data_IF_383818129517
#
_entry.id   IF_383818129517
#
_cell.length_a   1.000
_cell.length_b   1.000
_cell.length_c   1.000
_cell.angle_alpha   90.00
_cell.angle_beta   90.00
_cell.angle_gamma   90.00
#
_symmetry.space_group_name_H-M   'P 1'
#
loop_
_entity.id
_entity.type
_entity.pdbx_description
1 polymer ?
#
# COMPACT_ATOMS: atom_id res chain seq x y z
N UNK A 1 13.85 9.49 -21.31
CA UNK A 1 14.08 8.56 -20.28
C UNK A 1 13.89 9.22 -18.98
N UNK A 2 13.02 9.00 -18.03
CA UNK A 2 12.28 9.38 -16.65
C UNK A 2 13.35 9.23 -15.48
N UNK A 3 13.97 10.06 -14.98
CA UNK A 3 14.98 10.05 -14.22
C UNK A 3 14.08 9.57 -12.87
N UNK A 4 14.51 8.49 -12.56
CA UNK A 4 14.19 7.28 -11.50
C UNK A 4 14.46 8.63 -10.27
N UNK A 5 13.21 8.06 -9.18
CA UNK A 5 13.37 9.25 -8.26
C UNK A 5 14.05 7.99 -6.75
N UNK A 6 15.25 8.88 -6.98
CA UNK A 6 15.80 8.19 -5.54
C UNK A 6 15.46 7.84 -4.24
N UNK A 7 14.41 8.52 -4.00
CA UNK A 7 13.56 8.98 -2.63
C UNK A 7 12.75 7.64 -2.61
N UNK A 8 12.88 7.10 -3.68
CA UNK A 8 12.08 5.55 -3.69
C UNK A 8 13.28 4.31 -3.07
N UNK A 9 14.47 4.56 -3.15
CA UNK A 9 15.81 3.79 -2.72
C UNK A 9 15.76 4.28 -1.29
N UNK A 10 14.98 5.37 -0.25
CA UNK A 10 15.18 5.14 1.13
C UNK A 10 14.94 3.73 1.81
N UNK A 11 16.31 4.26 2.94
CA UNK A 11 16.37 3.14 3.61
C UNK A 11 16.65 3.84 5.16
N UNK A 12 16.25 3.21 6.51
CA UNK A 12 16.53 3.75 7.77
C UNK A 12 17.28 4.46 8.09
N UNK A 13 18.44 3.62 7.35
CA UNK A 13 20.06 4.30 7.93
C UNK A 13 20.19 5.58 6.85
N UNK A 14 19.82 5.73 5.55
CA UNK A 14 19.69 6.95 4.66
C UNK A 14 19.04 7.83 5.32
N UNK A 15 17.80 7.69 6.13
CA UNK A 15 16.97 8.68 7.02
C UNK A 15 17.61 9.45 8.11
N UNK A 16 18.66 8.66 8.56
CA UNK A 16 19.75 9.19 10.23
C UNK A 16 20.20 9.70 9.11
N UNK A 17 20.92 10.22 8.45
CA UNK A 17 21.96 10.36 7.62
C UNK A 17 21.14 11.83 7.52
N UNK A 18 19.88 12.22 7.14
CA UNK A 18 19.21 13.20 6.25
C UNK A 18 18.73 13.73 7.48
N UNK A 19 18.41 13.02 8.87
CA UNK A 19 18.13 13.92 10.15
C UNK A 19 19.68 14.82 10.62
N UNK A 20 20.63 13.71 10.42
CA UNK A 20 22.00 14.65 11.10
C UNK A 20 22.23 15.59 10.18
N UNK A 21 22.46 15.70 8.80
CA UNK A 21 22.26 16.97 7.83
C UNK A 21 21.14 17.91 8.06
N UNK A 22 20.00 17.81 8.45
CA UNK A 22 19.21 18.45 8.75
C UNK A 22 20.00 19.29 10.19
N UNK A 23 19.96 18.79 11.19
CA UNK A 23 20.44 19.48 12.36
C UNK A 23 21.91 20.10 12.73
N UNK A 24 22.60 19.73 11.34
CA UNK A 24 23.64 20.65 11.26
C UNK A 24 23.70 21.87 10.22
N UNK A 25 22.24 22.03 9.49
CA UNK A 25 22.07 23.05 8.70
C UNK A 25 22.21 23.03 7.89
N UNK A 26 22.98 21.66 7.25
CA UNK A 26 23.19 21.20 6.03
C UNK A 26 21.88 20.70 5.03
N UNK A 27 20.99 20.29 5.44
CA UNK A 27 19.49 19.99 4.78
C UNK A 27 18.11 20.55 5.66
N UNK A 28 17.41 21.01 4.47
CA UNK A 28 15.63 21.29 5.10
C UNK A 28 15.13 19.84 4.77
N UNK A 29 14.96 19.13 6.02
CA UNK A 29 14.41 18.22 6.55
C UNK A 29 12.61 18.03 5.43
N UNK A 30 11.89 19.55 5.74
CA UNK A 30 10.76 19.92 5.20
C UNK A 30 10.77 19.35 3.98
N UNK A 31 11.69 19.90 3.00
CA UNK A 31 11.53 20.12 1.65
C UNK A 31 11.84 18.43 1.14
N UNK A 32 12.10 17.62 2.20
CA UNK A 32 12.58 15.90 2.35
C UNK A 32 11.10 15.11 2.26
N UNK A 33 10.58 15.85 3.54
CA UNK A 33 9.30 15.09 3.77
C UNK A 33 8.13 15.28 2.82
N UNK A 34 8.13 16.60 2.66
CA UNK A 34 6.96 16.82 0.96
C UNK A 34 7.15 16.09 0.16
N UNK A 35 8.87 16.03 -0.45
CA UNK A 35 9.09 14.96 -1.86
C UNK A 35 8.67 13.29 -1.30
N UNK A 36 8.77 13.12 -0.19
CA UNK A 36 8.21 11.40 0.53
C UNK A 36 6.83 11.07 0.24
N UNK A 37 5.84 12.19 0.93
CA UNK A 37 4.76 12.86 0.74
C UNK A 37 4.15 12.31 -0.49
N UNK A 38 4.47 13.21 -1.67
CA UNK A 38 3.94 13.09 -2.73
C UNK A 38 4.11 11.72 -3.43
N UNK A 39 5.24 11.22 -3.01
CA UNK A 39 5.59 9.79 -3.55
C UNK A 39 4.96 8.86 -3.27
N UNK A 40 4.03 9.22 -1.99
CA UNK A 40 3.17 8.37 -1.25
C UNK A 40 2.10 8.79 -1.81
N UNK A 41 1.38 10.19 -2.16
CA UNK A 41 0.26 10.35 -2.75
C UNK A 41 -0.23 9.85 -4.15
N UNK A 42 1.09 9.53 -4.72
CA UNK A 42 1.27 9.10 -6.50
C UNK A 42 0.67 7.46 -6.03
N UNK A 43 1.24 7.24 -5.32
CA UNK A 43 0.80 5.44 -4.45
C UNK A 43 -0.50 5.18 -4.14
N UNK A 44 -0.72 5.96 -3.52
CA UNK A 44 -2.75 6.24 -3.52
C UNK A 44 -3.47 6.68 -4.11
N UNK A 45 -2.80 7.27 -5.08
CA UNK A 45 -3.58 6.93 -6.91
C UNK A 45 -3.87 6.16 -7.24
N UNK A 46 -2.72 5.34 -7.35
CA UNK A 46 -2.29 3.98 -8.41
C UNK A 46 -3.69 2.98 -6.99
N UNK A 47 -3.45 3.34 -5.74
CA UNK A 47 -4.39 1.96 -5.33
C UNK A 47 -6.12 2.73 -5.60
N UNK A 48 -5.98 3.99 -5.26
CA UNK A 48 -7.79 4.21 -6.04
C UNK A 48 -8.12 4.27 -7.21
N UNK A 49 -7.24 3.84 -8.25
CA UNK A 49 -7.72 3.77 -9.35
C UNK A 49 -8.08 2.05 -9.16
N UNK A 50 -7.05 1.40 -8.71
CA UNK A 50 -7.23 -0.33 -8.78
C UNK A 50 -8.59 -0.90 -7.74
N UNK A 51 -8.92 0.42 -6.99
CA UNK A 51 -10.08 -0.17 -5.99
C UNK A 51 -11.27 0.29 -7.26
N UNK A 52 -10.97 1.58 -7.97
CA UNK A 52 -12.41 2.20 -8.75
C UNK A 52 -12.64 0.82 -9.51
N UNK A 53 -11.42 0.43 -10.02
CA UNK A 53 -11.87 -0.62 -11.30
C UNK A 53 -12.37 -1.85 -10.70
N UNK A 54 -11.82 -2.61 -9.71
CA UNK A 54 -12.70 -3.30 -8.91
C UNK A 54 -13.84 -3.32 -8.74
N UNK A 55 -14.32 -2.35 -8.07
CA UNK A 55 -15.97 -1.61 -7.94
C UNK A 55 -16.63 -1.72 -9.12
N UNK A 56 -16.55 -1.05 -10.39
CA UNK A 56 -17.14 -1.10 -11.92
C UNK A 56 -16.59 -2.76 -12.12
N UNK A 57 -15.79 -3.39 -12.28
CA UNK A 57 -15.73 -4.74 -12.50
C UNK A 57 -16.99 -5.45 -11.95
N UNK A 58 -17.08 -5.40 -10.62
CA UNK A 58 -18.32 -5.91 -10.05
C UNK A 58 -19.40 -5.53 -10.32
N UNK A 59 -19.78 -4.32 -10.36
CA UNK A 59 -21.33 -3.46 -10.95
C UNK A 59 -21.34 -3.76 -11.93
N UNK A 60 -20.87 -4.11 -12.78
CA UNK A 60 -20.92 -4.59 -14.31
C UNK A 60 -21.07 -6.51 -14.31
N UNK A 61 -20.36 -6.48 -13.69
CA UNK A 61 -20.58 -8.27 -13.26
C UNK A 61 -19.49 -9.19 -14.36
N UNK A 62 -18.22 -8.78 -14.73
CA UNK A 62 -17.12 -9.45 -15.42
C UNK A 62 -16.03 -9.27 -14.85
N UNK A 63 -15.35 -10.77 -14.33
CA UNK A 63 -14.45 -11.02 -14.23
C UNK A 63 -13.99 -11.03 -13.03
N UNK A 64 -15.05 -11.56 -11.72
CA UNK A 64 -14.67 -11.91 -10.07
C UNK A 64 -13.12 -11.80 -9.71
N UNK A 65 -12.21 -12.61 -10.61
CA UNK A 65 -11.44 -13.13 -10.94
C UNK A 65 -10.31 -11.83 -10.72
N UNK A 66 -10.89 -10.79 -11.60
CA UNK A 66 -9.92 -9.52 -12.11
C UNK A 66 -10.28 -8.78 -10.61
N UNK A 67 -11.59 -9.07 -10.17
CA UNK A 67 -12.01 -8.01 -9.01
C UNK A 67 -10.75 -8.64 -7.78
N UNK A 68 -10.47 -9.33 -7.42
CA UNK A 68 -9.80 -9.76 -6.28
C UNK A 68 -8.48 -8.98 -6.76
N UNK A 69 -7.84 -9.51 -8.44
CA UNK A 69 -6.61 -8.74 -8.43
C UNK A 69 -6.42 -7.75 -7.87
N UNK A 70 -7.89 -6.51 -8.83
CA UNK A 70 -7.48 -5.24 -8.44
C UNK A 70 -7.38 -4.91 -6.90
N UNK A 71 -8.75 -5.36 -6.11
CA UNK A 71 -9.04 -4.94 -4.72
C UNK A 71 -7.60 -5.13 -3.91
N UNK A 72 -6.83 -6.50 -4.28
CA UNK A 72 -5.30 -6.76 -3.77
C UNK A 72 -4.25 -5.70 -3.75
N UNK A 73 -4.01 -5.44 -5.27
CA UNK A 73 -3.08 -4.38 -5.69
C UNK A 73 -3.40 -2.91 -4.82
N UNK A 74 -4.89 -2.51 -5.21
CA UNK A 74 -5.21 -1.66 -4.44
C UNK A 74 -4.65 -1.69 -2.54
N UNK A 75 -4.93 -2.27 -2.09
CA UNK A 75 -4.07 -2.35 -0.76
C UNK A 75 -3.05 -2.37 -0.82
N UNK A 76 -2.21 -3.30 -1.79
CA UNK A 76 -0.97 -3.23 -1.64
C UNK A 76 -0.06 -1.79 -2.12
N UNK A 77 -0.27 -0.89 -3.13
CA UNK A 77 -0.36 0.50 -3.36
C UNK A 77 -0.64 0.96 -1.87
N UNK A 78 -1.52 1.22 -1.55
CA UNK A 78 -2.20 1.81 -0.29
C UNK A 78 -0.98 1.46 1.23
N UNK A 79 -0.76 0.35 1.51
CA UNK A 79 -0.16 -0.53 2.49
C UNK A 79 1.61 0.48 2.11
N UNK A 80 2.12 0.43 0.69
CA UNK A 80 3.66 0.58 0.73
C UNK A 80 3.71 2.50 0.37
N UNK A 81 2.24 3.24 1.05
CA UNK A 81 2.88 4.09 0.93
C UNK A 81 2.62 4.95 2.24
N UNK A 82 1.68 4.28 2.71
CA UNK A 82 2.08 4.05 4.33
C UNK A 82 3.27 4.02 4.74
N UNK A 83 3.42 2.63 4.55
CA UNK A 83 5.17 1.94 5.56
C UNK A 83 6.14 2.94 4.73
N UNK A 84 6.16 3.43 3.28
CA UNK A 84 7.02 4.26 3.25
C UNK A 84 7.57 5.35 3.81
N UNK A 85 6.23 6.16 4.19
CA UNK A 85 6.36 7.30 4.98
C UNK A 85 6.71 7.12 6.37
N UNK A 86 6.00 6.48 7.00
CA UNK A 86 5.98 5.86 8.72
C UNK A 86 6.92 5.26 8.80
N UNK A 87 7.74 4.14 8.07
CA UNK A 87 8.84 3.56 8.34
C UNK A 87 9.72 4.31 8.02
N UNK A 88 10.28 4.82 6.83
CA UNK A 88 11.15 5.46 6.03
C UNK A 88 12.06 4.31 4.99
N UNK A 89 11.27 3.30 4.75
CA UNK A 89 11.25 2.22 4.23
C UNK A 89 10.16 2.13 2.72
N UNK A 90 11.00 1.58 1.46
CA UNK A 90 10.42 1.24 0.19
C UNK A 90 10.12 -0.08 0.67
N UNK A 91 9.30 -0.87 0.36
CA UNK A 91 9.28 -2.53 0.27
C UNK A 91 8.52 -3.26 -0.51
N UNK A 92 8.94 -3.44 -1.86
CA UNK A 92 8.32 -3.72 -3.11
C UNK A 92 7.88 -5.13 -3.08
N UNK A 93 8.52 -6.42 -2.23
CA UNK A 93 8.00 -7.16 -1.91
C UNK A 93 6.43 -7.89 -1.44
N UNK A 94 5.98 -8.52 -1.80
CA UNK A 94 4.51 -8.70 -1.46
C UNK A 94 4.53 -9.68 -0.02
N UNK A 95 5.53 -10.43 0.74
CA UNK A 95 5.24 -11.06 1.30
C UNK A 95 5.64 -10.06 2.69
N UNK A 96 7.29 -9.21 2.84
CA UNK A 96 7.56 -8.72 3.19
C UNK A 96 6.74 -7.03 3.50
N UNK A 97 5.95 -6.58 2.65
CA UNK A 97 4.99 -5.43 2.80
C UNK A 97 4.43 -5.48 3.72
N UNK A 98 3.36 -7.20 3.93
CA UNK A 98 2.06 -7.51 4.96
C UNK A 98 2.90 -7.58 6.11
N UNK A 99 4.74 -7.91 6.40
CA UNK A 99 5.00 -8.11 7.68
C UNK A 99 5.31 -6.30 8.31
N UNK A 100 5.54 -5.28 7.39
CA UNK A 100 5.92 -3.88 7.56
C UNK A 100 4.96 -3.41 7.72
N UNK A 101 4.07 -3.54 7.25
CA UNK A 101 2.59 -3.18 7.24
C UNK A 101 1.88 -3.49 8.67
N UNK A 102 1.93 -4.85 9.08
CA UNK A 102 1.67 -5.34 10.38
C UNK A 102 2.12 -4.96 11.40
N UNK A 103 3.58 -4.61 11.45
CA UNK A 103 4.03 -3.30 12.18
C UNK A 103 3.91 -2.25 12.84
N UNK A 104 3.49 -1.74 11.56
CA UNK A 104 3.17 0.07 11.54
C UNK A 104 1.54 -0.35 12.01
N UNK A 105 0.69 -0.98 12.10
CA UNK A 105 -0.34 -1.25 12.20
C UNK A 105 -0.64 -1.03 13.87
N UNK A 106 0.14 -2.44 14.21
CA UNK A 106 0.28 -2.44 15.50
C UNK A 106 1.11 -1.41 16.72
N UNK A 107 2.44 -1.04 15.57
CA UNK A 107 2.74 0.61 16.78
C UNK A 107 1.68 1.87 16.58
N UNK A 108 0.71 1.60 15.54
CA UNK A 108 -0.36 3.23 15.51
C UNK A 108 -1.23 3.03 16.41
N UNK A 109 -2.09 1.60 16.77
CA UNK A 109 -3.26 1.10 16.36
C UNK A 109 -3.32 -0.23 17.42
N UNK A 110 -2.22 -0.92 17.60
CA UNK A 110 -2.09 -1.92 18.98
C UNK A 110 -3.09 -2.93 18.12
N UNK A 111 -3.41 -3.08 16.79
CA UNK A 111 -4.22 -3.95 16.27
C UNK A 111 -3.22 -4.50 14.52
N UNK A 112 -3.48 -5.61 14.36
CA UNK A 112 -3.17 -6.48 13.05
C UNK A 112 -4.36 -6.83 12.18
N UNK A 113 -5.53 -6.69 12.48
CA UNK A 113 -6.78 -7.22 11.88
C UNK A 113 -6.72 -6.97 10.19
N UNK A 114 -6.59 -5.52 10.09
CA UNK A 114 -6.15 -4.97 8.58
C UNK A 114 -4.45 -5.86 8.09
N UNK A 115 -3.93 -5.85 8.52
CA UNK A 115 -2.83 -6.46 7.62
C UNK A 115 -2.90 -8.44 7.71
N UNK A 116 -3.97 -8.53 8.72
CA UNK A 116 -4.17 -10.31 8.52
C UNK A 116 -5.21 -10.36 7.24
N UNK A 117 -6.22 -9.39 6.80
CA UNK A 117 -7.00 -9.14 5.85
C UNK A 117 -5.92 -9.27 4.48
N UNK A 118 -5.48 -7.96 4.71
CA UNK A 118 -4.44 -8.21 3.59
C UNK A 118 -3.79 -9.50 2.81
N UNK A 119 -3.14 -10.24 3.72
CA UNK A 119 -2.33 -11.33 4.19
C UNK A 119 -3.19 -12.51 3.02
N UNK A 120 -4.65 -12.41 3.58
CA UNK A 120 -5.41 -13.45 3.18
C UNK A 120 -5.73 -12.74 1.58
N UNK A 121 -6.15 -11.93 1.28
CA UNK A 121 -6.16 -11.49 0.11
C UNK A 121 -4.83 -11.57 -0.77
N UNK A 122 -3.94 -11.72 -0.14
CA UNK A 122 -2.53 -11.76 -1.32
C UNK A 122 -2.41 -13.36 -1.67
N UNK A 123 -3.08 -14.37 -0.99
CA UNK A 123 -2.93 -15.75 -0.71
C UNK A 123 -4.11 -15.95 -2.24
N UNK A 124 -5.62 -15.39 -1.64
CA UNK A 124 -6.76 -15.36 -2.55
C UNK A 124 -6.33 -14.73 -3.99
N UNK A 125 -5.54 -13.93 -4.71
CA UNK A 125 -4.93 -13.07 -5.06
C UNK A 125 -3.94 -14.13 -6.49
N UNK A 126 -2.89 -14.64 -5.57
CA UNK A 126 -2.43 -15.90 -6.35
C UNK A 126 -2.94 -16.89 -6.75
N UNK A 127 -4.07 -17.82 -5.98
CA UNK A 127 -5.19 -17.97 -6.26
C UNK A 127 -5.65 -17.30 -7.76
N UNK A 128 -6.18 -16.77 -7.98
CA UNK A 128 -7.24 -16.42 -8.88
C UNK A 128 -5.67 -15.97 -9.63
N UNK A 129 -4.54 -15.59 -9.79
CA UNK A 129 -3.84 -15.11 -11.17
C UNK A 129 -2.68 -16.41 -12.08
N UNK A 130 -2.82 -17.47 -10.62
CA UNK A 130 -2.43 -18.29 -11.15
C UNK A 130 -2.77 -19.50 -11.13
N UNK A 131 -4.01 -20.24 -10.75
CA UNK A 131 -4.94 -21.93 -10.82
C UNK A 131 -5.95 -21.56 -11.53
N UNK A 132 -5.98 -22.41 -13.06
CA UNK A 132 -7.56 -21.72 -13.76
C UNK A 132 -8.36 -22.37 -13.15
N UNK A 133 -8.45 -23.47 -12.16
CA UNK A 133 -9.59 -24.05 -11.67
C UNK A 133 -10.58 -23.07 -10.55
N UNK A 134 -9.73 -22.08 -10.05
CA UNK A 134 -10.69 -21.38 -8.85
C UNK A 134 -11.37 -20.35 -9.50
N UNK A 135 -13.02 -20.88 -8.83
CA UNK A 135 -14.31 -20.20 -8.90
C UNK A 135 -14.42 -19.22 -8.15
N UNK A 136 -14.82 -18.12 -8.13
CA UNK A 136 -14.55 -16.76 -7.09
C UNK A 136 -16.45 -16.66 -7.10
N UNK A 137 -16.83 -16.59 -5.60
CA UNK A 137 -18.31 -16.48 -5.81
C UNK A 137 -18.23 -14.39 -5.63
N UNK A 138 -19.24 -14.02 -6.22
CA UNK A 138 -19.51 -12.44 -5.81
C UNK A 138 -19.50 -12.06 -4.79
N UNK A 139 -19.83 -12.55 -3.58
CA UNK A 139 -19.89 -12.05 -2.17
C UNK A 139 -18.35 -12.34 -1.88
N UNK A 140 -17.19 -13.04 -2.41
CA UNK A 140 -15.80 -12.55 -2.49
C UNK A 140 -15.66 -11.59 -2.72
N UNK A 141 -15.75 -10.61 -3.60
CA UNK A 141 -15.29 -9.85 -4.18
C UNK A 141 -15.93 -8.44 -3.38
N UNK A 142 -17.31 -8.99 -3.21
CA UNK A 142 -17.78 -7.27 -2.12
C UNK A 142 -16.54 -7.74 -0.96
N UNK A 143 -16.34 -8.60 -0.24
CA UNK A 143 -15.34 -8.60 0.40
C UNK A 143 -14.27 -8.40 0.30
N UNK A 144 -13.57 -8.36 -0.86
CA UNK A 144 -12.08 -8.14 -0.93
C UNK A 144 -12.11 -6.32 -1.32
N UNK A 145 -13.74 -6.31 -1.97
CA UNK A 145 -13.64 -4.05 -1.90
C UNK A 145 -13.55 -3.95 -0.48
N UNK A 146 -14.39 -4.50 0.24
CA UNK A 146 -14.58 -3.95 1.81
C UNK A 146 -13.40 -3.29 2.25
N UNK A 147 -12.57 -4.88 2.05
CA UNK A 147 -11.53 -4.75 2.81
C UNK A 147 -10.76 -3.82 2.25
N UNK A 148 -10.41 -3.70 0.97
CA UNK A 148 -9.89 -2.60 -0.02
C UNK A 148 -9.78 -1.10 0.82
N UNK A 149 -11.09 -0.73 0.62
CA UNK A 149 -11.74 0.46 1.28
C UNK A 149 -11.05 0.53 2.66
N UNK A 150 -10.96 0.10 4.00
CA UNK A 150 -11.00 -0.22 4.82
C UNK A 150 -9.37 0.10 4.99
N UNK A 151 -8.56 -0.62 4.13
CA UNK A 151 -7.11 -0.62 4.34
C UNK A 151 -6.70 0.79 3.27
N UNK A 152 -6.89 1.39 2.06
CA UNK A 152 -6.97 2.38 1.56
C UNK A 152 -7.45 3.60 2.57
N UNK A 153 -8.30 3.28 3.16
CA UNK A 153 -8.97 4.89 3.86
C UNK A 153 -7.81 4.70 5.53
N UNK A 154 -7.42 3.55 5.82
CA UNK A 154 -6.23 3.71 6.91
C UNK A 154 -5.30 4.40 6.53
N UNK A 155 -4.56 3.63 5.50
CA UNK A 155 -3.28 4.25 4.51
C UNK A 155 -3.33 5.61 4.77
N UNK A 156 -4.44 6.29 3.38
CA UNK A 156 -4.97 7.66 3.70
C UNK A 156 -4.53 8.56 4.53
N UNK A 157 -4.96 8.06 5.86
CA UNK A 157 -4.94 9.12 7.26
C UNK A 157 -3.28 8.74 7.61
N UNK A 158 -3.05 7.78 7.75
CA UNK A 158 -1.53 7.72 7.85
C UNK A 158 0.10 8.17 7.10
N UNK A 159 -0.91 8.77 5.92
CA UNK A 159 -0.04 9.84 4.85
C UNK A 159 -0.65 11.09 4.82
N UNK A 160 -1.52 11.36 5.33
CA UNK A 160 -1.99 12.73 5.55
C UNK A 160 -0.96 13.28 6.92
N UNK A 161 -1.53 12.77 8.20
CA UNK A 161 -0.10 12.55 9.26
C UNK A 161 1.00 12.65 9.15
N UNK A 162 1.68 12.55 8.38
CA UNK A 162 3.80 12.87 7.79
C UNK A 162 3.70 13.94 7.40
#
# INVERSE_FOLDING_TARGET
MMRKNKLMELTPDKWGLLVYLNEHDALDLTTVKRFMKDVAESRLAIAQDNLSIAEKLLEIGLSNRTVIHKSYYSMYHAARSAVYVQMQLDVKEHRSLVDKFKKLLVREFGDKTLAKQMNVWRSERIGCDYYPGVVIAEEMCESAISDAVMIVNTCKNLVEEF
#
